data_IF_818300637394
#
_entry.id   IF_818300637394
#
_cell.length_a   1.000
_cell.length_b   1.000
_cell.length_c   1.000
_cell.angle_alpha   90.00
_cell.angle_beta   90.00
_cell.angle_gamma   90.00
#
_symmetry.space_group_name_H-M   'P 1'
#
loop_
_entity.id
_entity.type
_entity.pdbx_description
1 polymer ?
#
# COMPACT_ATOMS: atom_id res chain seq x y z
N UNK A 1 -10.63 -21.88 -2.60
CA UNK A 1 -10.68 -20.31 -1.96
C UNK A 1 -11.53 -19.96 -3.39
N UNK A 2 -12.06 -18.89 -2.82
CA UNK A 2 -12.97 -18.17 -3.60
C UNK A 2 -12.53 -17.17 -4.61
N UNK A 3 -12.50 -16.84 -5.83
CA UNK A 3 -11.82 -15.76 -6.12
C UNK A 3 -12.30 -14.34 -5.43
N UNK A 4 -12.94 -14.09 -4.52
CA UNK A 4 -13.12 -12.80 -3.84
C UNK A 4 -11.96 -13.17 -2.55
N UNK A 5 -11.57 -14.21 -1.75
CA UNK A 5 -10.53 -14.20 -0.90
C UNK A 5 -9.48 -14.24 -1.47
N UNK A 6 -9.56 -14.92 -2.30
CA UNK A 6 -8.13 -14.72 -3.56
C UNK A 6 -7.32 -13.23 -3.99
N UNK A 7 -8.67 -12.23 -4.35
CA UNK A 7 -8.04 -10.98 -4.25
C UNK A 7 -7.99 -10.21 -3.54
N UNK A 8 -8.59 -10.38 -2.55
CA UNK A 8 -8.27 -9.85 -1.16
C UNK A 8 -7.51 -10.19 -0.69
N UNK A 9 -6.69 -11.83 -0.54
CA UNK A 9 -5.33 -11.69 0.12
C UNK A 9 -4.21 -11.06 -0.89
N UNK A 10 -4.20 -11.26 -1.88
CA UNK A 10 -3.04 -10.65 -2.81
C UNK A 10 -2.91 -8.87 -2.52
N UNK A 11 -4.20 -8.77 -2.36
CA UNK A 11 -4.24 -7.24 -1.89
C UNK A 11 -3.48 -6.70 -0.77
N UNK A 12 -4.25 -7.79 0.01
CA UNK A 12 -3.56 -7.37 1.67
C UNK A 12 -2.16 -7.77 1.36
N UNK A 13 -1.55 -8.57 0.82
CA UNK A 13 0.05 -9.51 0.87
C UNK A 13 0.74 -7.93 -0.21
N UNK A 14 0.27 -7.14 -1.09
CA UNK A 14 0.74 -6.26 -1.56
C UNK A 14 1.04 -5.45 -0.90
N UNK A 15 0.04 -4.82 -0.20
CA UNK A 15 -0.78 -3.59 0.61
C UNK A 15 0.56 -3.83 2.04
N UNK A 16 0.53 -4.73 2.71
CA UNK A 16 1.48 -5.23 3.87
C UNK A 16 2.89 -5.57 3.28
N UNK A 17 3.63 -5.34 2.15
CA UNK A 17 5.07 -5.00 1.73
C UNK A 17 5.05 -3.71 1.05
N UNK A 18 4.50 -3.01 0.82
CA UNK A 18 4.62 -2.07 0.60
C UNK A 18 5.41 -0.72 1.85
N UNK A 19 4.82 -0.88 2.80
CA UNK A 19 5.61 -0.28 3.85
C UNK A 19 7.19 -0.30 3.22
N UNK A 20 7.48 -2.31 3.65
CA UNK A 20 8.74 -2.66 3.67
C UNK A 20 9.58 -1.83 2.33
N UNK A 21 9.23 -2.08 0.82
CA UNK A 21 9.93 -1.40 0.02
C UNK A 21 9.81 0.53 0.51
N UNK A 22 9.14 0.59 0.59
CA UNK A 22 9.65 2.67 1.24
C UNK A 22 10.46 2.46 2.13
N UNK A 23 10.65 1.39 3.18
CA UNK A 23 11.63 1.45 4.23
C UNK A 23 13.06 1.46 3.83
N UNK A 24 13.34 0.29 3.03
CA UNK A 24 14.35 0.14 2.33
C UNK A 24 14.76 1.10 1.37
N UNK A 25 13.59 1.80 0.51
CA UNK A 25 13.95 2.78 -0.47
C UNK A 25 14.55 4.01 0.85
N UNK A 26 13.61 4.22 1.44
CA UNK A 26 14.27 5.11 2.51
C UNK A 26 15.61 5.41 3.14
N UNK A 27 15.94 4.16 3.58
CA UNK A 27 17.64 3.92 3.77
C UNK A 27 18.05 4.10 2.95
N UNK A 28 18.39 3.84 1.96
CA UNK A 28 19.04 3.81 0.24
C UNK A 28 19.30 5.61 0.32
N UNK A 29 18.08 6.33 0.43
CA UNK A 29 17.84 7.36 -0.05
C UNK A 29 18.21 8.65 1.31
N UNK A 30 18.59 8.18 2.04
CA UNK A 30 19.11 8.98 3.00
C UNK A 30 19.39 10.35 3.34
N UNK A 31 20.43 10.26 2.40
CA UNK A 31 20.92 11.53 2.04
C UNK A 31 21.05 12.05 0.83
N UNK A 32 19.23 12.19 0.17
CA UNK A 32 19.00 12.55 -0.39
C UNK A 32 18.97 13.87 0.01
N UNK A 33 19.30 15.17 -0.96
CA UNK A 33 18.99 16.71 -0.42
C UNK A 33 17.86 17.13 -0.65
N UNK A 34 17.52 17.92 0.43
CA UNK A 34 15.79 18.53 0.31
C UNK A 34 15.92 19.11 -1.24
N UNK A 35 15.11 19.45 -1.86
CA UNK A 35 14.41 19.75 -3.03
C UNK A 35 13.16 18.68 -3.86
N UNK A 36 13.05 18.87 -4.59
CA UNK A 36 11.86 18.77 -5.80
C UNK A 36 12.19 16.87 -5.57
N UNK A 37 12.75 16.17 -6.00
CA UNK A 37 12.90 14.72 -5.61
C UNK A 37 12.35 14.23 -4.15
N UNK A 38 13.27 14.81 -3.05
CA UNK A 38 12.67 14.43 -1.79
C UNK A 38 11.07 14.61 -1.32
N UNK A 39 10.53 15.77 -1.88
CA UNK A 39 9.35 16.20 -2.40
C UNK A 39 8.39 15.26 -2.70
N UNK A 40 8.72 14.94 -4.08
CA UNK A 40 7.88 13.79 -5.04
C UNK A 40 7.97 12.60 -4.44
N UNK A 41 9.72 11.99 -3.80
CA UNK A 41 9.45 10.85 -2.94
C UNK A 41 8.75 10.83 -1.50
N UNK A 42 8.37 11.49 -1.06
CA UNK A 42 7.32 11.59 0.19
C UNK A 42 6.05 11.81 0.07
N UNK A 43 5.97 12.45 -1.13
CA UNK A 43 4.20 12.36 -1.82
C UNK A 43 4.12 11.00 -2.23
N UNK A 44 5.12 10.37 -2.76
CA UNK A 44 4.84 8.96 -3.14
C UNK A 44 4.47 7.90 -1.76
N UNK A 45 5.02 7.84 -0.75
CA UNK A 45 5.46 7.27 0.36
C UNK A 45 3.79 7.44 1.01
N UNK A 46 3.55 9.09 1.37
CA UNK A 46 2.18 9.12 1.64
C UNK A 46 1.02 8.53 1.00
N UNK A 47 1.01 8.73 -0.46
CA UNK A 47 0.02 8.21 -0.94
C UNK A 47 -0.53 6.74 -0.79
N UNK A 48 0.48 6.23 -0.82
CA UNK A 48 0.83 4.77 -1.72
C UNK A 48 0.87 3.77 -0.05
N UNK A 49 1.27 4.35 1.62
CA UNK A 49 1.11 3.96 2.67
C UNK A 49 0.48 5.61 3.74
N UNK A 50 -0.55 6.06 3.69
CA UNK A 50 -0.40 6.92 4.16
C UNK A 50 -0.05 6.72 6.13
N UNK A 51 -0.83 5.31 6.33
CA UNK A 51 -0.03 5.35 7.85
C UNK A 51 1.36 5.37 7.94
N UNK A 52 2.44 5.73 6.98
CA UNK A 52 3.85 6.20 7.07
C UNK A 52 3.72 7.04 8.30
N UNK A 53 2.82 7.69 8.88
CA UNK A 53 2.87 8.88 10.05
C UNK A 53 2.72 8.50 11.58
N UNK A 54 2.59 6.59 11.66
CA UNK A 54 2.28 6.31 12.94
C UNK A 54 3.86 6.46 13.55
N UNK A 55 4.20 6.69 14.57
CA UNK A 55 5.01 6.64 15.34
C UNK A 55 4.92 5.85 16.15
N UNK A 56 6.42 5.57 16.55
CA UNK A 56 6.86 4.54 17.63
C UNK A 56 7.03 2.91 17.65
N UNK A 57 7.32 2.24 18.43
CA UNK A 57 6.87 0.99 18.38
C UNK A 57 6.16 -0.18 17.89
N UNK A 58 5.09 0.28 17.90
CA UNK A 58 3.81 0.35 17.18
C UNK A 58 3.30 0.05 15.99
N UNK A 59 4.17 1.23 15.35
CA UNK A 59 4.04 1.46 13.72
C UNK A 59 4.78 0.50 12.94
N UNK A 60 5.80 -0.39 13.27
CA UNK A 60 6.20 -2.08 12.99
C UNK A 60 5.30 -2.73 13.00
N UNK A 61 4.31 -2.83 13.23
CA UNK A 61 3.29 -3.94 12.95
C UNK A 61 2.00 -3.11 12.47
N UNK A 62 1.76 -1.94 12.96
CA UNK A 62 0.26 -1.90 12.71
C UNK A 62 0.61 -1.20 10.95
N UNK A 63 1.49 -0.42 10.85
CA UNK A 63 1.73 0.34 9.50
C UNK A 63 1.08 -0.89 8.38
N UNK A 64 2.38 -1.98 8.29
CA UNK A 64 2.16 -3.19 7.18
C UNK A 64 0.54 -3.77 7.33
N UNK A 65 -0.19 -3.93 8.49
CA UNK A 65 -1.90 -4.37 9.07
C UNK A 65 -2.60 -3.71 8.05
N UNK A 66 -2.42 -2.17 8.71
CA UNK A 66 -3.29 -1.12 8.34
C UNK A 66 -3.31 -0.80 6.57
N UNK A 67 -2.01 -0.92 6.11
CA UNK A 67 -1.98 -1.03 4.73
C UNK A 67 -2.49 -1.98 3.37
N UNK A 68 -2.37 -3.40 4.83
CA UNK A 68 -2.63 -4.62 3.94
C UNK A 68 -3.94 -4.43 3.87
N UNK A 69 -4.79 -3.98 4.87
CA UNK A 69 -6.37 -3.79 4.86
C UNK A 69 -7.09 -2.87 3.71
N UNK A 70 -6.02 -1.86 3.58
CA UNK A 70 -6.31 -0.67 2.85
C UNK A 70 -6.19 -1.65 1.11
N UNK A 71 -5.61 -1.68 1.29
CA UNK A 71 -5.15 -2.88 -0.70
C UNK A 71 -6.19 -4.06 -0.54
N UNK A 72 -6.22 -4.70 0.00
CA UNK A 72 -7.35 -5.59 0.18
C UNK A 72 -8.90 -4.84 -0.32
N UNK A 73 -9.00 -4.30 0.77
CA UNK A 73 -10.42 -3.42 0.65
C UNK A 73 -10.72 -2.67 -0.92
N UNK A 74 -9.26 -1.71 -1.42
CA UNK A 74 -9.60 -1.47 -3.16
C UNK A 74 -9.89 -2.15 -3.81
N UNK A 75 -8.54 -3.54 -4.12
CA UNK A 75 -8.80 -4.85 -4.48
C UNK A 75 -9.82 -5.44 -4.88
N UNK A 76 -10.90 -5.53 -3.78
CA UNK A 76 -12.33 -5.99 -3.43
C UNK A 76 -13.17 -4.48 -4.40
N UNK A 77 -13.14 -3.91 -3.71
CA UNK A 77 -13.84 -2.72 -4.32
C UNK A 77 -13.72 -2.85 -6.68
N UNK A 78 -12.48 -3.23 -7.08
CA UNK A 78 -12.03 -2.92 -7.86
C UNK A 78 -12.76 -3.88 -8.56
N UNK A 79 -12.55 -5.37 -8.03
CA UNK A 79 -13.52 -6.82 -8.55
C UNK A 79 -14.93 -6.37 -7.91
N UNK A 80 -15.47 -5.73 -7.40
CA UNK A 80 -16.87 -5.46 -7.67
C UNK A 80 -17.13 -4.41 -8.66
N UNK A 81 -16.40 -3.35 -9.34
CA UNK A 81 -16.73 -2.17 -10.25
C UNK A 81 -16.17 -3.24 -11.92
N UNK A 82 -15.73 -4.27 -11.68
CA UNK A 82 -15.38 -4.63 -12.55
C UNK A 82 -16.61 -6.36 -13.19
N UNK A 83 -16.96 -6.13 -12.05
CA UNK A 83 -18.29 -7.05 -12.29
C UNK A 83 -19.49 -6.98 -13.19
N UNK A 84 -19.77 -5.53 -13.59
CA UNK A 84 -20.82 -5.07 -14.09
C UNK A 84 -20.23 -5.14 -16.17
N UNK A 85 -18.75 -5.19 -16.13
CA UNK A 85 -18.16 -4.41 -17.29
C UNK A 85 -18.01 -5.45 -18.57
N UNK A 86 -17.77 -7.27 -17.40
CA UNK A 86 -17.46 -7.91 -18.12
C UNK A 86 -18.90 -9.45 -18.04
N UNK A 87 -19.69 -9.20 -18.47
CA UNK A 87 -21.19 -9.98 -18.54
C UNK A 87 -21.70 -9.67 -19.66
N UNK A 88 -21.03 -8.86 -20.25
CA UNK A 88 -21.97 -8.28 -22.24
C UNK A 88 -20.85 -8.73 -23.13
N UNK A 89 -20.17 -9.74 -23.38
CA UNK A 89 -19.77 -10.34 -24.08
C UNK A 89 -20.00 -11.80 -24.33
#
# INVERSE_FOLDING_TARGET
MTRLTRVASVGFIVGALVPLFWGVLSFLLFNLPEGWLSRAYWRAVYITCPFWLIEGQKAMFLMPILNGCMYALLAVLLLKLRGPALATK
#
